data_IF_769728526259
#
_entry.id   IF_769728526259
#
_cell.length_a   1.000
_cell.length_b   1.000
_cell.length_c   1.000
_cell.angle_alpha   90.00
_cell.angle_beta   90.00
_cell.angle_gamma   90.00
#
_symmetry.space_group_name_H-M   'P 1'
#
loop_
_entity.id
_entity.type
_entity.pdbx_description
1 polymer ?
#
# COMPACT_ATOMS: atom_id res chain seq x y z
N UNK A 1 -12.57 -0.32 8.72
CA UNK A 1 -12.23 0.34 9.37
C UNK A 1 -12.14 1.73 9.77
N UNK A 2 -12.14 2.43 8.35
CA UNK A 2 -12.99 3.84 8.56
C UNK A 2 -14.46 3.98 8.63
N UNK A 3 -15.31 3.22 8.64
CA UNK A 3 -16.37 3.45 9.13
C UNK A 3 -16.89 3.09 10.88
N UNK A 4 -15.83 2.55 10.96
CA UNK A 4 -16.04 1.76 12.88
C UNK A 4 -15.35 3.22 13.26
N UNK A 5 -13.72 3.34 13.05
CA UNK A 5 -13.26 4.76 13.69
C UNK A 5 -14.07 6.24 13.56
N UNK A 6 -14.70 6.51 12.25
CA UNK A 6 -15.44 7.97 12.11
C UNK A 6 -17.14 7.76 12.62
N UNK A 7 -17.31 6.16 12.83
CA UNK A 7 -18.97 6.15 13.25
C UNK A 7 -19.57 6.46 12.26
N UNK A 8 -19.04 7.07 10.61
CA UNK A 8 -20.04 7.80 9.84
C UNK A 8 -20.03 6.22 8.80
N UNK A 9 -21.13 6.11 8.17
CA UNK A 9 -21.51 4.86 7.22
C UNK A 9 -20.78 5.20 6.01
N UNK A 10 -20.01 4.69 5.21
CA UNK A 10 -19.86 4.82 3.91
C UNK A 10 -20.82 5.29 2.99
N UNK A 11 -20.91 6.33 1.92
CA UNK A 11 -22.24 6.24 1.21
C UNK A 11 -21.98 4.93 0.23
N UNK A 12 -23.15 4.43 -0.36
CA UNK A 12 -23.37 3.27 -1.27
C UNK A 12 -21.99 3.47 -2.50
N UNK A 13 -22.22 4.66 -2.59
CA UNK A 13 -21.06 4.71 -3.82
C UNK A 13 -19.85 4.69 -3.31
N UNK A 14 -18.97 4.73 -2.77
CA UNK A 14 -17.70 4.21 -2.18
C UNK A 14 -18.18 2.68 -1.95
N UNK A 15 -18.98 2.41 -1.12
CA UNK A 15 -18.93 0.52 -1.33
C UNK A 15 -18.96 0.30 -2.92
N UNK A 16 -19.94 0.30 -3.98
CA UNK A 16 -19.72 0.13 -4.78
C UNK A 16 -18.29 0.75 -5.89
N UNK A 17 -17.38 1.56 -5.45
CA UNK A 17 -15.98 1.81 -5.88
C UNK A 17 -14.95 1.26 -4.87
N UNK A 18 -15.33 0.56 -4.04
CA UNK A 18 -14.62 -0.33 -3.34
C UNK A 18 -14.47 -1.72 -3.79
N UNK A 19 -15.86 -2.13 -3.90
CA UNK A 19 -16.41 -3.35 -4.69
C UNK A 19 -15.67 -3.66 -5.76
N UNK A 20 -15.53 -2.14 -6.69
CA UNK A 20 -14.94 -2.27 -8.14
C UNK A 20 -13.79 -2.31 -8.20
N UNK A 21 -12.99 -1.74 -7.05
CA UNK A 21 -11.28 -2.35 -6.95
C UNK A 21 -10.90 -3.38 -6.77
N UNK A 22 -11.74 -4.40 -5.53
CA UNK A 22 -11.19 -5.35 -5.93
C UNK A 22 -11.32 -6.37 -6.80
N UNK A 23 -12.54 -6.42 -7.75
CA UNK A 23 -12.44 -7.05 -8.81
C UNK A 23 -10.95 -6.94 -9.78
N UNK A 24 -10.87 -5.33 -10.07
CA UNK A 24 -9.43 -4.75 -10.39
C UNK A 24 -8.26 -5.66 -10.07
N UNK A 25 -8.10 -5.70 -8.61
CA UNK A 25 -7.17 -6.51 -7.82
C UNK A 25 -6.84 -7.94 -8.74
N UNK A 26 -8.73 -8.48 -8.10
CA UNK A 26 -8.90 -9.98 -8.47
C UNK A 26 -8.06 -10.17 -10.25
N UNK A 27 -8.26 -9.21 -11.04
CA UNK A 27 -8.16 -9.15 -12.79
C UNK A 27 -6.48 -9.34 -12.97
N UNK A 28 -5.68 -8.35 -12.16
CA UNK A 28 -3.95 -8.36 -11.95
C UNK A 28 -3.95 -9.69 -11.35
N UNK A 29 -4.44 -10.29 -10.17
CA UNK A 29 -3.83 -11.46 -9.82
C UNK A 29 -3.57 -12.28 -10.79
N UNK A 30 -5.10 -13.16 -11.05
CA UNK A 30 -5.41 -14.12 -11.81
C UNK A 30 -4.20 -13.95 -13.00
N UNK A 31 -3.89 -12.46 -13.68
CA UNK A 31 -3.20 -12.27 -14.33
C UNK A 31 -1.44 -12.66 -14.76
N UNK A 32 -1.58 -12.68 -13.10
CA UNK A 32 0.20 -13.35 -12.49
C UNK A 32 0.12 -14.69 -12.20
N UNK A 33 -1.28 -15.72 -12.17
CA UNK A 33 -0.96 -16.79 -11.42
C UNK A 33 -0.58 -17.74 -12.25
N UNK A 34 0.68 -17.56 -12.13
CA UNK A 34 1.79 -18.79 -13.41
C UNK A 34 2.35 -20.18 -12.32
N UNK A 35 2.75 -20.03 -11.47
CA UNK A 35 3.53 -20.23 -9.98
C UNK A 35 2.86 -22.32 -9.25
N UNK A 36 1.68 -22.12 -9.74
CA UNK A 36 0.89 -23.90 -9.25
C UNK A 36 0.91 -24.30 -8.17
N UNK A 37 1.31 -22.74 -6.99
CA UNK A 37 1.50 -23.21 -5.21
C UNK A 37 -0.12 -22.68 -5.06
N UNK A 38 -0.94 -23.49 -4.85
CA UNK A 38 -2.06 -22.46 -4.16
C UNK A 38 -2.25 -21.52 -3.22
N UNK A 39 -3.03 -20.74 -2.99
CA UNK A 39 -3.06 -19.97 -1.94
C UNK A 39 -3.43 -20.85 -0.55
N UNK A 40 -2.05 -21.08 0.18
CA UNK A 40 -2.44 -21.59 1.99
C UNK A 40 -3.31 -20.78 2.71
N UNK A 41 -4.33 -21.54 3.44
CA UNK A 41 -5.20 -20.91 4.44
C UNK A 41 -4.40 -19.98 5.30
N UNK A 42 -3.65 -20.23 5.96
CA UNK A 42 -2.28 -19.38 6.84
C UNK A 42 -2.04 -18.18 6.24
N UNK A 43 -1.57 -17.83 4.52
CA UNK A 43 -1.23 -16.93 3.99
C UNK A 43 -2.24 -15.85 3.78
N UNK A 44 -3.39 -16.70 3.30
CA UNK A 44 -4.30 -15.55 3.36
C UNK A 44 -5.10 -14.51 5.08
N UNK A 45 -4.55 -15.67 5.96
CA UNK A 45 -5.07 -15.26 7.07
C UNK A 45 -4.12 -14.22 7.72
N UNK A 46 -2.80 -13.98 7.20
CA UNK A 46 -1.82 -13.52 7.49
C UNK A 46 -1.76 -12.36 6.81
N UNK A 47 -2.13 -11.79 5.53
CA UNK A 47 -3.03 -10.97 4.78
C UNK A 47 -3.71 -10.17 5.20
N UNK A 48 -4.89 -10.89 5.66
CA UNK A 48 -6.12 -10.23 6.00
C UNK A 48 -5.45 -9.29 7.42
N UNK A 49 -4.68 -10.15 8.42
CA UNK A 49 -4.33 -9.63 9.65
C UNK A 49 -3.29 -7.98 9.73
N UNK A 50 -2.46 -8.58 8.12
CA UNK A 50 -1.91 -7.35 7.97
C UNK A 50 -2.31 -6.36 7.12
N UNK A 51 -3.47 -6.13 6.09
CA UNK A 51 -4.03 -5.22 5.65
C UNK A 51 -5.06 -4.87 6.66
N UNK A 52 -5.81 -5.61 7.86
CA UNK A 52 -5.99 -4.56 9.03
C UNK A 52 -5.07 -3.60 9.31
N UNK A 53 -4.14 -4.33 10.20
CA UNK A 53 -2.83 -3.07 10.56
C UNK A 53 -2.26 -2.27 9.91
N UNK A 54 -1.91 -2.36 8.38
CA UNK A 54 -2.42 -1.57 7.50
C UNK A 54 -3.12 -0.51 7.36
N UNK A 55 -4.60 -0.13 7.45
CA UNK A 55 -5.89 0.52 7.65
C UNK A 55 -6.09 1.14 8.62
N UNK A 56 -5.34 0.55 10.12
CA UNK A 56 -5.43 0.92 11.51
C UNK A 56 -4.33 2.17 11.54
N UNK A 57 -3.08 1.86 10.74
CA UNK A 57 -1.46 2.89 10.80
C UNK A 57 -1.95 4.09 9.73
N UNK A 58 -2.94 4.00 8.68
CA UNK A 58 -3.58 4.94 7.86
C UNK A 58 -4.19 5.89 8.19
N UNK A 59 -4.99 5.94 9.02
CA UNK A 59 -5.70 6.64 10.17
C UNK A 59 -5.43 7.11 11.48
N UNK A 60 -4.73 6.47 11.90
CA UNK A 60 -4.19 7.18 13.43
C UNK A 60 -2.67 7.34 13.19
N UNK A 61 -1.80 7.54 12.00
CA UNK A 61 -0.59 7.92 11.63
C UNK A 61 -1.17 9.80 11.22
N UNK A 62 -1.88 9.92 10.03
CA UNK A 62 -2.69 10.98 9.77
C UNK A 62 -2.50 12.17 10.92
N UNK A 63 -3.60 11.49 11.75
CA UNK A 63 -4.21 12.54 13.20
C UNK A 63 -2.72 12.79 14.23
N UNK A 64 -1.58 11.65 14.20
CA UNK A 64 -0.56 12.51 14.75
C UNK A 64 0.53 13.34 14.30
N UNK A 65 0.43 12.56 13.17
CA UNK A 65 1.63 13.40 11.70
C UNK A 65 0.58 14.59 11.83
N UNK A 66 -0.50 15.35 11.71
CA UNK A 66 -1.12 16.64 12.07
C UNK A 66 -0.48 17.00 13.37
N UNK A 67 -0.87 16.72 14.23
CA UNK A 67 -0.28 17.14 15.84
C UNK A 67 1.32 17.17 15.81
N UNK A 68 2.28 16.24 16.18
CA UNK A 68 3.59 16.23 15.91
C UNK A 68 4.22 16.89 14.56
N UNK A 69 3.54 16.86 13.28
CA UNK A 69 4.59 16.69 12.69
C UNK A 69 4.47 15.79 11.69
N UNK A 70 5.05 15.32 10.53
CA UNK A 70 4.80 14.23 9.38
C UNK A 70 6.36 13.65 9.66
N UNK A 71 7.71 14.20 9.87
CA UNK A 71 8.80 14.18 9.81
C UNK A 71 8.81 13.22 11.57
N UNK A 72 8.48 13.66 12.85
CA UNK A 72 8.52 13.41 13.77
C UNK A 72 8.01 12.30 13.90
N UNK A 73 6.82 11.76 13.37
CA UNK A 73 6.15 10.71 13.82
C UNK A 73 6.90 9.63 12.60
N UNK A 74 6.93 9.80 11.08
CA UNK A 74 7.50 8.95 10.98
C UNK A 74 8.53 8.50 11.30
N UNK A 75 9.90 9.11 11.82
CA UNK A 75 10.98 8.98 12.85
C UNK A 75 10.91 7.73 13.76
N UNK A 76 9.51 8.02 14.19
CA UNK A 76 9.31 7.29 15.56
C UNK A 76 8.42 6.02 14.94
N UNK A 77 7.60 6.16 13.88
CA UNK A 77 6.98 4.78 13.29
C UNK A 77 8.21 4.00 12.31
N UNK A 78 9.44 4.32 11.82
CA UNK A 78 10.28 3.23 11.73
C UNK A 78 11.14 2.98 12.87
N UNK A 79 11.40 3.90 13.63
CA UNK A 79 12.15 3.14 14.73
C UNK A 79 11.43 2.08 15.39
N UNK A 80 10.47 1.99 15.87
CA UNK A 80 9.54 1.31 16.87
C UNK A 80 9.73 0.14 15.46
N UNK A 81 9.60 -0.34 14.00
CA UNK A 81 9.61 -0.75 13.02
C UNK A 81 10.86 -1.34 13.01
N UNK A 82 11.72 -0.94 13.49
CA UNK A 82 13.07 -1.72 13.76
C UNK A 82 13.28 -2.27 14.65
N UNK A 83 12.82 -1.67 15.98
CA UNK A 83 12.96 -2.31 17.08
C UNK A 83 11.93 -3.71 16.88
N UNK A 84 11.14 -3.73 16.86
CA UNK A 84 10.63 -4.87 16.19
C UNK A 84 10.26 -5.88 15.50
N UNK A 85 11.13 -5.75 14.24
CA UNK A 85 11.32 -6.15 13.64
C UNK A 85 13.08 -7.05 13.91
N UNK A 86 13.56 -6.27 14.24
CA UNK A 86 15.17 -6.88 14.89
C UNK A 86 15.05 -8.56 15.35
N UNK A 87 14.12 -9.06 16.10
CA UNK A 87 14.35 -9.81 16.58
C UNK A 87 13.37 -11.42 15.93
N UNK A 88 13.09 -11.11 14.81
CA UNK A 88 12.79 -11.93 13.78
C UNK A 88 13.21 -11.89 12.54
N UNK A 89 13.93 -11.26 12.45
CA UNK A 89 15.79 -10.93 11.21
C UNK A 89 16.33 -11.97 12.15
N UNK A 90 16.74 -11.73 13.04
CA UNK A 90 18.20 -12.33 13.98
C UNK A 90 18.47 -14.02 13.38
N UNK A 91 17.04 -14.55 12.89
CA UNK A 91 17.86 -15.95 12.75
C UNK A 91 18.02 -15.96 11.20
N UNK A 92 17.48 -15.30 10.26
CA UNK A 92 18.35 -14.83 8.92
C UNK A 92 19.41 -14.08 8.72
N UNK A 93 19.69 -13.67 9.97
CA UNK A 93 21.24 -12.72 10.04
C UNK A 93 21.89 -13.73 10.21
N UNK A 94 22.22 -14.83 10.73
CA UNK A 94 23.29 -15.79 11.25
C UNK A 94 23.71 -16.69 9.56
N UNK A 95 22.55 -16.71 8.55
CA UNK A 95 23.06 -17.23 7.73
C UNK A 95 23.19 -16.77 6.42
N UNK A 96 22.81 -14.97 6.50
CA UNK A 96 23.27 -14.16 5.84
C UNK A 96 24.91 -14.01 5.27
N UNK A 97 24.94 -13.82 4.29
CA UNK A 97 26.81 -13.20 3.62
C UNK A 97 27.03 -11.84 3.10
N UNK A 98 27.39 -11.23 3.84
CA UNK A 98 27.49 -9.43 3.59
C UNK A 98 28.10 -9.35 1.87
N UNK A 99 27.19 -8.58 1.48
CA UNK A 99 26.99 -8.27 0.05
C UNK A 99 27.13 -6.46 -0.38
N UNK A 100 28.02 -6.14 -0.44
CA UNK A 100 28.10 -5.03 -0.85
C UNK A 100 27.23 -3.98 -1.84
N UNK A 101 26.79 -5.06 -2.82
CA UNK A 101 25.52 -4.61 -3.95
C UNK A 101 24.16 -4.50 -3.14
N UNK A 102 23.91 -5.70 -2.01
CA UNK A 102 23.25 -5.13 -0.97
C UNK A 102 23.09 -4.04 -0.16
N UNK A 103 24.15 -4.25 0.46
CA UNK A 103 23.53 -2.81 0.97
C UNK A 103 23.56 -1.55 0.64
N UNK A 104 24.12 -1.08 -0.63
CA UNK A 104 23.76 -0.12 -1.32
C UNK A 104 22.65 -0.46 -1.76
N UNK A 105 21.87 -1.43 -2.71
CA UNK A 105 20.44 -1.27 -2.52
C UNK A 105 19.36 -1.30 -1.86
N UNK A 106 19.65 -1.33 -0.37
CA UNK A 106 19.12 -1.17 0.90
C UNK A 106 19.25 0.19 1.35
N UNK A 107 20.21 0.67 1.03
CA UNK A 107 20.01 2.14 1.41
C UNK A 107 19.60 2.82 0.30
N UNK A 108 19.81 2.95 -0.85
CA UNK A 108 18.85 3.43 -1.84
C UNK A 108 16.80 2.83 -1.60
N UNK A 109 16.77 1.77 -1.59
CA UNK A 109 15.33 1.57 -1.15
C UNK A 109 15.05 1.92 0.41
N UNK A 110 15.59 2.25 1.75
CA UNK A 110 15.18 2.55 2.60
C UNK A 110 15.31 3.96 2.18
N UNK A 111 16.41 4.93 2.31
CA UNK A 111 16.08 6.17 2.07
C UNK A 111 15.27 7.44 0.82
N UNK A 112 15.66 6.52 -0.31
CA UNK A 112 14.83 6.95 -1.46
C UNK A 112 13.18 5.88 -1.39
N UNK A 113 13.47 5.09 -1.88
CA UNK A 113 11.90 3.96 -1.78
C UNK A 113 10.83 4.03 -0.71
N UNK A 114 11.35 4.44 0.46
CA UNK A 114 10.43 4.51 2.13
C UNK A 114 10.82 5.66 2.40
N UNK A 115 11.92 5.94 3.11
CA UNK A 115 11.83 7.05 3.83
C UNK A 115 11.61 8.93 3.42
N UNK A 116 12.27 8.82 2.12
CA UNK A 116 12.01 10.16 1.15
C UNK A 116 10.36 10.32 0.76
N UNK A 117 9.92 8.64 0.05
CA UNK A 117 8.30 8.23 -0.37
C UNK A 117 7.20 8.64 0.70
N UNK A 118 7.25 8.22 1.66
CA UNK A 118 6.85 8.47 3.03
C UNK A 118 6.32 9.67 3.76
N UNK A 119 7.85 10.23 3.72
CA UNK A 119 7.73 11.71 3.77
C UNK A 119 7.00 12.76 3.09
N UNK A 120 7.04 12.21 1.76
CA UNK A 120 6.53 12.76 0.83
C UNK A 120 4.61 12.82 0.89
N UNK A 121 4.21 11.65 0.82
CA UNK A 121 2.92 10.93 1.27
C UNK A 121 2.96 11.21 2.06
N UNK A 122 3.39 11.57 3.45
CA UNK A 122 2.49 11.74 4.31
C UNK A 122 2.09 13.22 4.75
N UNK A 123 2.96 14.06 4.05
CA UNK A 123 2.45 15.95 3.32
C UNK A 123 1.59 16.04 2.55
N UNK A 124 1.58 14.95 1.73
CA UNK A 124 0.38 14.88 0.84
C UNK A 124 -0.80 14.38 1.46
N UNK A 125 -0.49 13.53 2.42
CA UNK A 125 -2.23 13.46 3.18
C UNK A 125 -2.65 14.40 4.37
N UNK A 126 -1.60 15.22 4.47
CA UNK A 126 -2.03 16.74 5.81
C UNK A 126 -2.49 17.38 5.08
N UNK A 127 -2.32 17.81 3.34
CA UNK A 127 -2.10 18.86 2.54
C UNK A 127 -3.64 18.67 1.90
N UNK A 128 -3.58 17.54 1.16
CA UNK A 128 -4.82 16.95 0.25
C UNK A 128 -6.11 16.54 1.13
N UNK A 129 -5.98 15.71 2.28
CA UNK A 129 -6.85 14.92 3.19
C UNK A 129 -6.57 13.72 2.59
N UNK A 130 -7.54 12.90 3.74
CA UNK A 130 -6.96 11.66 3.61
C UNK A 130 -7.72 10.83 2.38
N UNK A 131 -8.64 11.12 1.58
CA UNK A 131 -9.44 10.61 0.14
C UNK A 131 -8.65 10.87 -1.19
N UNK A 132 -8.11 12.41 -0.96
CA UNK A 132 -7.32 12.66 -2.09
C UNK A 132 -5.69 12.20 -2.15
N UNK A 133 -5.12 11.98 -0.73
CA UNK A 133 -3.56 11.61 -0.88
C UNK A 133 -3.97 10.17 -1.14
N UNK A 134 -4.68 9.23 -0.60
CA UNK A 134 -4.35 7.84 -1.34
C UNK A 134 -4.52 7.38 -2.69
N UNK A 135 -5.29 8.24 -3.56
CA UNK A 135 -4.94 8.26 -4.93
C UNK A 135 -3.76 7.89 -5.55
N UNK A 136 -2.84 8.69 -5.20
CA UNK A 136 -1.70 8.11 -6.07
C UNK A 136 -1.07 6.52 -5.68
N UNK A 137 -1.73 5.58 -4.09
CA UNK A 137 -1.33 4.70 -4.18
C UNK A 137 -2.15 3.70 -5.39
N UNK A 138 -3.39 4.30 -5.93
CA UNK A 138 -3.84 3.74 -6.69
C UNK A 138 -2.80 3.21 -8.42
N UNK A 139 -2.02 4.14 -8.39
CA UNK A 139 -0.75 4.22 -9.36
C UNK A 139 0.37 3.39 -8.90
N UNK A 140 0.43 2.61 -7.78
CA UNK A 140 1.50 1.49 -7.83
C UNK A 140 1.34 0.14 -8.20
N UNK A 141 0.25 -0.24 -8.56
CA UNK A 141 0.53 -1.27 -9.70
C UNK A 141 1.07 -1.04 -11.26
N UNK A 142 0.47 -0.20 -11.70
CA UNK A 142 1.10 0.26 -12.96
C UNK A 142 2.38 1.05 -13.45
N UNK A 143 3.03 2.04 -11.81
CA UNK A 143 4.29 1.97 -11.83
C UNK A 143 4.72 0.54 -11.79
N UNK A 144 4.96 -0.24 -11.41
CA UNK A 144 5.12 -2.03 -10.73
C UNK A 144 5.26 -2.75 -12.06
N UNK A 145 4.08 -2.64 -12.70
CA UNK A 145 4.20 -3.22 -14.13
C UNK A 145 5.17 -2.98 -15.26
N UNK A 146 5.24 -1.56 -15.41
CA UNK A 146 5.88 -1.14 -16.42
C UNK A 146 7.37 -1.29 -15.90
N UNK A 147 7.87 -1.09 -14.46
CA UNK A 147 9.05 -1.55 -13.62
C UNK A 147 9.46 -2.68 -14.40
N UNK A 148 8.71 -3.55 -14.02
CA UNK A 148 8.79 -5.17 -14.14
C UNK A 148 8.60 -5.50 -15.36
N UNK A 149 8.38 -4.71 -16.67
CA UNK A 149 8.35 -4.77 -17.85
C UNK A 149 10.15 -4.61 -17.83
N UNK A 150 10.18 -3.61 -17.95
CA UNK A 150 11.15 -2.72 -18.20
C UNK A 150 12.93 -3.28 -17.58
N UNK A 151 12.77 -3.90 -16.54
CA UNK A 151 13.76 -3.97 -15.55
C UNK A 151 13.82 -5.99 -14.87
N UNK A 152 12.81 -6.34 -14.96
CA UNK A 152 12.62 -7.70 -15.09
C UNK A 152 11.56 -8.42 -16.15
N UNK A 153 12.07 -7.92 -17.57
CA UNK A 153 11.28 -8.82 -18.43
C UNK A 153 9.76 -9.94 -18.18
N UNK A 154 9.23 -8.72 -17.30
CA UNK A 154 8.00 -9.49 -16.83
C UNK A 154 6.26 -9.42 -18.11
N UNK A 155 6.09 -10.76 -18.12
CA UNK A 155 5.02 -10.41 -19.31
C UNK A 155 3.73 -10.05 -18.54
N UNK A 156 3.45 -9.07 -19.51
CA UNK A 156 2.25 -8.30 -19.21
C UNK A 156 1.33 -8.88 -19.93
N UNK A 157 -0.14 -9.36 -19.09
CA UNK A 157 -1.14 -9.95 -19.67
C UNK A 157 -2.37 -9.23 -19.69
N UNK A 158 -2.74 -9.03 -20.94
CA UNK A 158 -3.92 -8.25 -21.07
C UNK A 158 -5.14 -8.08 -19.87
N UNK A 159 -5.18 -9.37 -19.22
CA UNK A 159 -5.99 -9.39 -18.09
C UNK A 159 -5.04 -8.01 -16.76
N UNK A 160 -3.97 -8.61 -16.29
CA UNK A 160 -3.09 -7.32 -15.70
C UNK A 160 -3.61 -6.13 -16.43
N UNK A 161 -3.63 -5.57 -17.82
CA UNK A 161 -3.75 -3.98 -17.91
C UNK A 161 -5.11 -4.15 -17.71
N UNK A 162 -6.45 -4.63 -18.31
CA UNK A 162 -7.39 -4.72 -17.54
C UNK A 162 -8.32 -4.56 -16.13
N UNK A 163 -7.35 -4.99 -15.01
CA UNK A 163 -7.08 -5.07 -14.18
C UNK A 163 -6.68 -3.74 -13.57
N UNK A 164 -5.93 -3.07 -13.69
CA UNK A 164 -5.30 -1.92 -13.47
C UNK A 164 -6.27 -0.82 -14.21
N UNK A 165 -6.75 -0.83 -15.26
CA UNK A 165 -7.98 0.37 -15.74
C UNK A 165 -8.88 0.05 -14.77
N UNK A 166 -9.68 -1.11 -14.08
CA UNK A 166 -10.30 -0.96 -13.32
C UNK A 166 -10.56 -0.34 -11.98
N UNK A 167 -8.99 -0.78 -11.30
CA UNK A 167 -8.60 -0.07 -10.23
C UNK A 167 -8.64 1.19 -10.20
N UNK A 168 -8.22 2.14 -11.62
CA UNK A 168 -8.34 3.52 -11.65
C UNK A 168 -9.40 4.10 -11.64
N UNK A 169 -10.75 3.36 -12.57
CA UNK A 169 -12.04 3.62 -12.54
C UNK A 169 -12.54 3.79 -10.97
N UNK A 170 -12.21 2.63 -10.71
CA UNK A 170 -12.75 2.36 -8.98
C UNK A 170 -11.61 3.99 -7.72
N UNK A 171 -10.96 3.85 -8.14
CA UNK A 171 -10.06 4.94 -7.53
C UNK A 171 -10.59 6.24 -7.54
N UNK A 172 -11.14 6.63 -9.09
CA UNK A 172 -11.78 8.13 -9.35
C UNK A 172 -13.41 7.84 -8.69
N UNK A 173 -13.63 6.86 -8.83
CA UNK A 173 -15.55 6.67 -8.45
C UNK A 173 -15.20 7.18 -7.02
N UNK A 174 -14.11 7.05 -6.44
CA UNK A 174 -13.58 6.76 -4.44
C UNK A 174 -13.60 8.66 -4.68
N UNK A 175 -12.93 8.95 -5.35
CA UNK A 175 -12.41 10.63 -5.27
C UNK A 175 -13.53 11.40 -5.22
N UNK A 176 -14.92 11.16 -6.36
CA UNK A 176 -15.46 12.51 -6.43
C UNK A 176 -16.46 12.94 -5.01
N UNK A 177 -16.70 13.93 -4.35
CA UNK A 177 -17.62 14.08 -3.16
C UNK A 177 -18.53 13.54 -3.03
N UNK A 178 -18.88 12.79 -2.00
CA UNK A 178 -20.52 12.31 -1.63
C UNK A 178 -21.36 13.81 -2.46
N UNK A 179 -22.19 13.51 -2.83
CA UNK A 179 -23.78 13.93 -2.89
C UNK A 179 -24.11 14.37 -1.50
N UNK A 180 -23.68 15.57 -0.89
CA UNK A 180 -24.38 16.05 0.69
C UNK A 180 -25.79 15.76 0.10
N UNK A 181 -26.57 14.95 0.55
CA UNK A 181 -27.95 14.55 1.03
C UNK A 181 -28.25 16.02 1.74
N UNK A 182 -29.07 16.94 0.70
CA UNK A 182 -29.73 18.11 1.58
C UNK A 182 -30.75 17.52 1.49
#
# INVERSE_FOLDING_TARGET
AAAILTRTMPSRRRIMAVLIGFVGIAFISFGSVGDGKGASVHGVLFLLAATCCYAFTSILSREMQVKYGTLTVLLWQELFALLFSLPLGLPAFFDSTFAWSALFALMVLGALGTGFAYVMYGMLMVRAGAVRGVIGVFFTPIVATVLGLLFRDEKVTVLAVLGMCIVICGAWLTSRPDRVQA
#
